data_IF_600277401699
#
_entry.id   IF_600277401699
#
_cell.length_a   1.000
_cell.length_b   1.000
_cell.length_c   1.000
_cell.angle_alpha   90.00
_cell.angle_beta   90.00
_cell.angle_gamma   90.00
#
_symmetry.space_group_name_H-M   'P 1'
#
loop_
_entity.id
_entity.type
_entity.pdbx_description
1 polymer ?
#
# COMPACT_ATOMS: atom_id res chain seq x y z
N UNK A 1 0.37 -20.93 11.51
CA UNK A 1 0.10 -19.36 11.08
C UNK A 1 -1.06 -19.58 10.89
N UNK A 2 -2.21 -20.12 10.02
CA UNK A 2 -3.27 -20.33 9.51
C UNK A 2 -4.38 -20.19 10.40
N UNK A 3 -4.47 -20.74 11.60
CA UNK A 3 -5.19 -20.86 12.65
C UNK A 3 -4.78 -19.73 14.10
N UNK A 4 -3.95 -19.13 14.18
CA UNK A 4 -3.31 -17.99 15.03
C UNK A 4 -2.72 -17.06 14.60
N UNK A 5 -2.84 -17.13 13.04
CA UNK A 5 -1.67 -15.66 12.78
C UNK A 5 -1.97 -14.42 12.98
N UNK A 6 -3.66 -14.11 13.20
CA UNK A 6 -4.14 -13.15 13.32
C UNK A 6 -4.34 -12.66 14.79
N UNK A 7 -4.50 -13.74 15.74
CA UNK A 7 -4.07 -13.51 16.70
C UNK A 7 -2.56 -13.12 17.63
N UNK A 8 -1.52 -13.09 16.57
CA UNK A 8 -0.38 -12.79 17.33
C UNK A 8 -0.27 -11.05 16.50
N UNK A 9 -0.80 -11.02 15.63
CA UNK A 9 -0.82 -9.34 14.78
C UNK A 9 -1.53 -9.10 15.93
N UNK A 10 -3.09 -8.78 16.30
CA UNK A 10 -3.75 -8.40 17.20
C UNK A 10 -3.04 -8.54 18.42
N UNK A 11 -2.05 -9.24 19.03
CA UNK A 11 -1.19 -9.00 19.88
C UNK A 11 0.09 -7.83 20.12
N UNK A 12 0.76 -7.89 18.74
CA UNK A 12 1.19 -6.56 18.67
C UNK A 12 0.48 -5.31 18.53
N UNK A 13 -0.69 -5.31 17.57
CA UNK A 13 -1.76 -4.01 18.30
C UNK A 13 -1.71 -3.62 19.27
N UNK A 14 -2.97 -4.68 20.18
CA UNK A 14 -2.77 -4.40 21.26
C UNK A 14 -2.19 -4.14 22.51
N UNK A 15 -0.89 -4.43 22.55
CA UNK A 15 0.18 -3.87 23.18
C UNK A 15 0.90 -2.38 22.65
N UNK A 16 0.33 -1.64 21.95
CA UNK A 16 1.01 -0.53 20.97
C UNK A 16 2.19 -0.51 20.82
N UNK A 17 2.58 -1.73 20.51
CA UNK A 17 4.02 -2.23 19.97
C UNK A 17 4.93 -2.15 20.83
N UNK A 18 4.74 -2.03 22.38
CA UNK A 18 5.70 -2.10 23.40
C UNK A 18 6.25 -3.67 23.20
N UNK A 19 5.98 -4.56 22.59
CA UNK A 19 6.62 -5.63 22.34
C UNK A 19 7.07 -6.49 20.81
N UNK A 20 6.67 -5.24 20.22
CA UNK A 20 7.23 -5.59 18.85
C UNK A 20 8.31 -6.13 18.20
N UNK A 21 9.47 -6.04 18.85
CA UNK A 21 10.45 -6.86 18.63
C UNK A 21 10.89 -8.05 18.86
N UNK A 22 9.79 -8.46 19.83
CA UNK A 22 9.32 -10.16 20.05
C UNK A 22 8.79 -10.74 19.02
N UNK A 23 7.72 -9.76 18.74
CA UNK A 23 6.33 -10.64 17.64
C UNK A 23 6.92 -10.54 15.79
N UNK A 24 8.01 -9.57 15.39
CA UNK A 24 7.72 -8.90 14.19
C UNK A 24 8.56 -10.15 13.22
N UNK A 25 9.54 -10.91 13.88
CA UNK A 25 9.66 -11.53 13.43
C UNK A 25 9.09 -13.22 13.19
N UNK A 26 7.93 -12.78 14.15
CA UNK A 26 7.10 -14.58 13.45
C UNK A 26 6.01 -14.09 13.27
N UNK A 27 5.58 -12.60 12.65
CA UNK A 27 4.76 -12.32 11.39
C UNK A 27 4.85 -12.83 10.23
N UNK A 28 3.89 -13.26 9.45
CA UNK A 28 3.84 -13.76 7.86
C UNK A 28 2.91 -13.56 7.23
N UNK A 29 3.24 -12.36 6.27
CA UNK A 29 2.62 -11.94 5.19
C UNK A 29 2.51 -12.29 3.84
N UNK A 30 1.97 -12.35 2.73
CA UNK A 30 1.90 -13.42 1.62
C UNK A 30 2.77 -12.23 0.58
N UNK A 31 3.50 -12.70 -0.56
CA UNK A 31 4.50 -12.54 -0.97
C UNK A 31 4.48 -12.58 -2.29
N UNK A 32 4.41 -11.17 -3.14
CA UNK A 32 4.29 -11.25 -4.61
C UNK A 32 4.97 -12.39 -5.59
N UNK A 33 6.09 -12.28 -4.83
CA UNK A 33 7.33 -13.19 -5.62
C UNK A 33 7.44 -14.32 -5.59
N UNK A 34 7.50 -15.06 -3.91
CA UNK A 34 7.43 -16.12 -3.59
C UNK A 34 5.94 -16.94 -3.33
N UNK A 35 4.54 -16.14 -3.63
CA UNK A 35 3.43 -16.66 -4.13
C UNK A 35 2.94 -17.47 -2.53
N UNK A 36 3.72 -17.10 -1.30
CA UNK A 36 3.21 -18.02 -0.13
C UNK A 36 3.69 -16.98 0.75
N UNK A 37 3.18 -17.19 2.07
CA UNK A 37 3.77 -16.45 3.22
C UNK A 37 5.19 -16.71 3.75
N UNK A 38 5.49 -15.14 3.76
CA UNK A 38 7.40 -15.33 4.21
C UNK A 38 7.11 -14.25 5.27
N UNK A 39 8.17 -14.34 6.03
CA UNK A 39 8.86 -13.48 7.03
C UNK A 39 9.25 -12.07 6.50
N UNK A 40 9.28 -10.75 7.33
CA UNK A 40 9.76 -9.86 6.76
C UNK A 40 11.83 -10.29 6.97
N UNK A 41 11.77 -10.75 7.70
CA UNK A 41 13.34 -10.95 7.63
C UNK A 41 13.76 -11.80 6.00
N UNK A 42 13.11 -12.49 5.74
CA UNK A 42 13.11 -13.58 4.29
C UNK A 42 12.65 -12.02 3.64
N UNK A 43 11.57 -11.47 3.52
CA UNK A 43 11.36 -10.21 2.03
C UNK A 43 12.53 -8.88 2.45
N UNK A 44 13.54 -8.79 3.37
CA UNK A 44 14.15 -8.10 3.50
C UNK A 44 15.82 -8.36 3.28
N UNK A 45 16.10 -9.65 3.21
CA UNK A 45 17.36 -10.35 2.46
C UNK A 45 17.15 -10.89 0.64
N UNK A 46 15.98 -10.39 0.15
CA UNK A 46 15.82 -9.65 -1.24
C UNK A 46 15.38 -8.82 -2.02
N UNK A 47 15.44 -7.80 -0.81
CA UNK A 47 15.50 -6.35 -0.77
C UNK A 47 16.72 -6.05 -2.15
N UNK A 48 16.29 -5.16 -3.00
CA UNK A 48 17.09 -4.15 -4.01
C UNK A 48 18.17 -3.35 -3.11
N UNK A 49 19.44 -3.67 -3.40
CA UNK A 49 20.11 -2.28 -2.20
C UNK A 49 20.03 -1.11 -2.34
N UNK A 50 19.15 -0.61 -3.84
CA UNK A 50 18.61 0.83 -3.11
C UNK A 50 17.36 1.05 -2.64
N UNK A 51 16.76 0.09 -2.36
CA UNK A 51 15.37 -0.38 -2.16
C UNK A 51 15.41 0.61 -0.41
N UNK A 52 14.60 1.33 -0.55
CA UNK A 52 14.18 1.73 0.99
C UNK A 52 13.31 1.80 1.88
N UNK A 53 11.94 1.40 1.03
CA UNK A 53 10.99 0.86 1.56
C UNK A 53 10.30 -0.94 1.75
N UNK A 54 9.48 -1.09 2.30
CA UNK A 54 9.09 -2.36 2.61
C UNK A 54 7.60 -1.97 1.87
N UNK A 55 7.64 -2.50 0.84
CA UNK A 55 6.22 -2.45 -0.11
C UNK A 55 4.65 -2.93 0.85
N UNK A 56 3.81 -2.85 0.95
CA UNK A 56 2.53 -3.38 0.89
C UNK A 56 1.48 -2.77 0.23
N UNK A 57 0.71 -3.71 0.33
CA UNK A 57 -0.94 -3.42 -0.39
C UNK A 57 -1.82 -4.11 0.66
N UNK A 58 -3.01 -3.81 0.96
CA UNK A 58 -3.86 -4.15 1.38
C UNK A 58 -5.38 -4.32 0.59
N UNK A 59 -6.14 -5.36 0.83
CA UNK A 59 -6.74 -5.55 -0.07
C UNK A 59 -7.59 -7.29 0.74
N UNK A 60 -8.82 -7.62 0.20
CA UNK A 60 -10.23 -8.59 0.45
C UNK A 60 -9.26 -9.93 0.59
N UNK A 61 -8.45 -10.27 -1.20
CA UNK A 61 -7.85 -11.27 -0.83
C UNK A 61 -6.51 -10.97 -2.43
N UNK A 62 -5.74 -11.93 -2.12
CA UNK A 62 -4.78 -12.39 -2.84
C UNK A 62 -4.91 -11.94 -4.36
N UNK A 63 -5.73 -12.65 -5.07
CA UNK A 63 -6.23 -12.09 -6.44
C UNK A 63 -6.77 -10.95 -6.97
N UNK A 64 -7.04 -10.30 -6.01
CA UNK A 64 -7.39 -8.50 -6.33
C UNK A 64 -6.75 -8.02 -5.83
N UNK A 65 -5.55 -8.62 -5.07
CA UNK A 65 -4.73 -7.53 -4.94
C UNK A 65 -3.31 -7.22 -5.79
N UNK A 66 -3.35 -8.73 -6.67
CA UNK A 66 -1.72 -8.85 -7.48
C UNK A 66 -2.67 -8.52 -8.99
N UNK A 67 -3.85 -8.51 -9.25
CA UNK A 67 -4.37 -7.51 -9.97
C UNK A 67 -4.24 -5.76 -10.42
N UNK A 68 -4.02 -5.49 -8.81
CA UNK A 68 -4.00 -3.89 -8.69
C UNK A 68 -2.99 -3.22 -10.00
N UNK A 69 -3.00 -2.39 -10.54
CA UNK A 69 -1.96 -1.88 -11.82
C UNK A 69 -1.02 -1.22 -10.57
N UNK A 70 -1.28 -0.45 -9.88
CA UNK A 70 0.50 -0.30 -8.88
C UNK A 70 0.96 -1.79 -8.50
N UNK A 71 0.49 -2.80 -8.28
CA UNK A 71 1.27 -4.12 -8.10
C UNK A 71 1.50 -4.49 -8.92
N UNK A 72 0.91 -4.29 -10.43
CA UNK A 72 1.61 -5.02 -11.60
C UNK A 72 2.96 -3.87 -11.87
N UNK A 73 2.69 -2.75 -11.53
CA UNK A 73 3.66 -1.59 -12.27
C UNK A 73 5.32 -2.12 -11.12
N UNK A 74 5.13 -2.28 -9.56
CA UNK A 74 5.74 -2.79 -8.52
C UNK A 74 6.89 -3.72 -9.55
N UNK A 75 5.99 -5.08 -9.57
CA UNK A 75 6.71 -6.46 -10.20
C UNK A 75 7.22 -6.27 -11.45
N UNK A 76 6.33 -4.98 -12.13
CA UNK A 76 7.46 -5.06 -13.14
C UNK A 76 9.03 -4.09 -13.20
N UNK A 77 8.34 -3.36 -12.78
CA UNK A 77 10.23 -3.03 -11.95
C UNK A 77 10.73 -3.90 -10.64
N UNK A 78 10.41 -5.24 -11.11
CA UNK A 78 10.98 -6.06 -9.89
C UNK A 78 11.00 -5.77 -8.26
N UNK A 79 10.00 -5.37 -7.98
CA UNK A 79 9.74 -4.64 -5.96
C UNK A 79 9.00 -5.97 -6.02
N UNK A 80 9.15 -6.75 -4.97
CA UNK A 80 8.46 -7.52 -4.18
C UNK A 80 7.69 -6.56 -3.32
N UNK A 81 5.88 -7.09 -2.94
CA UNK A 81 5.26 -6.70 -2.30
C UNK A 81 4.47 -7.83 -1.57
N UNK A 82 3.86 -7.25 0.08
CA UNK A 82 3.18 -7.39 0.67
C UNK A 82 2.21 -7.70 0.48
N UNK A 83 1.38 -8.53 0.54
CA UNK A 83 -0.34 -8.83 0.49
C UNK A 83 -0.91 -8.99 1.48
N UNK A 84 -1.62 -7.93 2.47
CA UNK A 84 -2.01 -7.79 3.46
C UNK A 84 -3.73 -8.04 3.70
N UNK A 85 -3.89 -8.84 3.57
CA UNK A 85 -5.35 -9.98 3.73
C UNK A 85 -6.09 -9.76 5.15
N UNK A 86 -6.19 -9.79 5.94
CA UNK A 86 -6.40 -9.14 7.03
C UNK A 86 -6.70 -7.91 7.66
N UNK A 87 -7.58 -7.74 8.62
CA UNK A 87 -8.05 -5.96 8.51
C UNK A 87 -7.75 -5.50 9.78
N UNK A 88 -6.76 -6.14 10.78
CA UNK A 88 -5.34 -6.08 11.45
C UNK A 88 -3.88 -5.69 10.81
N UNK A 89 -3.78 -5.78 9.69
CA UNK A 89 -2.72 -6.28 9.01
C UNK A 89 -2.01 -4.69 8.70
N UNK A 90 -2.70 -3.43 8.05
CA UNK A 90 -2.48 -2.33 8.20
C UNK A 90 -2.20 -1.48 9.27
N UNK A 91 -2.91 -1.91 10.43
CA UNK A 91 -2.74 -1.50 12.18
C UNK A 91 -1.31 -2.13 12.61
N UNK A 92 -1.24 -3.42 12.01
CA UNK A 92 -0.03 -4.16 12.85
C UNK A 92 1.62 -3.18 11.86
N UNK A 93 0.99 -2.68 10.56
CA UNK A 93 2.02 -2.11 9.97
C UNK A 93 2.30 -0.86 10.09
N UNK A 94 1.50 0.02 10.86
CA UNK A 94 1.44 1.43 11.25
C UNK A 94 2.14 1.32 13.04
N UNK A 95 2.05 0.27 13.68
CA UNK A 95 2.00 -0.01 14.78
C UNK A 95 4.16 0.10 14.93
N UNK A 96 4.83 -1.23 13.74
CA UNK A 96 5.32 -1.39 13.86
C UNK A 96 6.74 -0.14 13.46
N UNK A 97 5.93 0.44 12.04
CA UNK A 97 6.40 1.49 11.33
C UNK A 97 7.82 1.07 10.71
N UNK A 98 8.72 0.50 11.23
CA UNK A 98 9.85 0.05 10.53
C UNK A 98 10.66 -1.28 10.53
N UNK A 99 11.53 -2.03 9.89
CA UNK A 99 11.80 -3.46 10.55
C UNK A 99 13.12 -3.19 9.85
N UNK A 100 14.14 -3.21 10.57
CA UNK A 100 15.66 -3.65 9.81
C UNK A 100 16.12 -2.25 9.16
N UNK A 101 15.37 -0.72 9.63
CA UNK A 101 16.23 0.42 9.27
C UNK A 101 14.97 0.49 7.66
N UNK A 102 13.95 -0.15 7.46
CA UNK A 102 13.33 0.16 6.32
C UNK A 102 12.10 0.23 6.76
N UNK A 103 11.37 1.34 5.89
CA UNK A 103 10.14 1.93 6.34
C UNK A 103 8.65 1.06 5.47
N UNK A 104 7.31 1.12 6.31
CA UNK A 104 6.57 0.52 5.28
C UNK A 104 5.48 1.48 4.65
N UNK A 105 5.66 1.08 3.40
CA UNK A 105 4.96 1.54 2.49
C UNK A 105 4.15 1.26 1.99
N UNK A 106 2.65 1.93 1.83
CA UNK A 106 1.56 0.97 1.32
C UNK A 106 1.65 2.03 0.42
N UNK A 107 1.73 1.05 -1.28
CA UNK A 107 1.60 0.97 -2.26
C UNK A 107 0.23 1.87 -3.15
N UNK A 108 -0.54 1.70 -2.96
CA UNK A 108 -1.76 2.24 -3.23
C UNK A 108 -2.05 3.20 -3.01
N UNK A 109 -1.28 3.81 -1.48
CA UNK A 109 -1.17 5.15 -1.33
C UNK A 109 -0.21 6.08 -1.93
N UNK A 110 -0.71 7.03 -2.31
CA UNK A 110 0.26 8.61 -2.78
C UNK A 110 1.19 7.93 -3.90
N UNK A 111 2.34 8.57 -4.16
CA UNK A 111 2.82 8.29 -4.81
C UNK A 111 3.99 7.67 -4.79
N UNK A 112 4.70 6.72 -5.10
CA UNK A 112 6.02 6.27 -4.60
C UNK A 112 7.22 6.48 -5.01
N UNK A 113 7.40 7.07 -6.10
CA UNK A 113 8.79 8.03 -6.32
C UNK A 113 9.80 7.04 -7.03
N UNK A 114 8.97 6.01 -7.53
CA UNK A 114 10.23 4.87 -8.17
C UNK A 114 9.91 5.40 -9.91
N UNK A 115 9.80 6.51 -10.36
CA UNK A 115 10.23 7.05 -11.68
C UNK A 115 11.52 7.22 -12.19
N UNK A 116 12.20 6.69 -13.06
CA UNK A 116 13.21 7.26 -13.30
C UNK A 116 13.41 9.20 -14.10
N UNK A 117 14.44 9.63 -14.18
CA UNK A 117 14.11 11.10 -14.54
C UNK A 117 13.42 11.27 -15.89
N UNK A 118 13.42 10.26 -16.69
CA UNK A 118 12.94 10.11 -18.38
C UNK A 118 11.36 9.99 -17.96
N UNK A 119 11.07 9.34 -17.22
CA UNK A 119 9.51 8.87 -16.63
C UNK A 119 9.21 9.82 -16.59
N UNK A 120 10.06 10.75 -15.81
CA UNK A 120 9.46 12.40 -14.95
C UNK A 120 8.90 13.12 -16.11
N UNK A 121 10.13 13.33 -16.28
CA UNK A 121 9.89 14.25 -18.05
C UNK A 121 8.93 14.16 -18.67
N UNK A 122 8.60 12.56 -19.11
CA UNK A 122 7.85 12.16 -19.77
C UNK A 122 6.00 12.45 -19.86
N UNK A 123 6.12 12.16 -18.21
CA UNK A 123 4.95 12.57 -17.16
C UNK A 123 4.53 14.20 -17.09
N UNK A 124 5.52 14.50 -16.80
CA UNK A 124 5.40 16.30 -17.01
C UNK A 124 4.86 16.70 -17.89
N UNK A 125 5.80 16.43 -19.77
CA UNK A 125 5.13 17.30 -20.24
C UNK A 125 3.80 16.19 -20.70
N UNK A 126 3.55 15.02 -20.46
CA UNK A 126 2.18 14.70 -20.69
C UNK A 126 1.15 15.62 -19.69
N UNK A 127 1.43 16.03 -18.63
CA UNK A 127 0.97 16.60 -17.91
C UNK A 127 0.07 18.26 -18.36
N UNK A 128 1.34 18.73 -18.85
CA UNK A 128 1.16 20.15 -19.76
C UNK A 128 0.48 19.94 -20.66
N UNK A 129 0.07 19.25 -21.71
CA UNK A 129 -0.21 18.50 -22.87
C UNK A 129 -1.88 18.13 -22.35
N UNK A 130 -2.25 17.91 -21.68
CA UNK A 130 -3.62 17.52 -20.82
C UNK A 130 -4.00 18.18 -19.87
N UNK A 131 -3.33 18.72 -19.66
CA UNK A 131 -3.71 20.54 -18.67
C UNK A 131 -5.43 20.77 -18.44
N UNK A 132 -5.66 21.11 -19.42
CA UNK A 132 -7.41 21.59 -20.07
C UNK A 132 -7.89 20.44 -19.36
N UNK A 133 -8.05 19.27 -20.01
CA UNK A 133 -8.56 17.95 -19.49
C UNK A 133 -8.64 17.40 -18.65
N UNK A 134 -7.57 17.95 -17.77
CA UNK A 134 -7.85 17.40 -16.28
C UNK A 134 -8.19 18.43 -15.42
N UNK A 135 -8.42 19.64 -15.95
CA UNK A 135 -8.67 20.39 -14.86
C UNK A 135 -10.42 20.66 -15.34
N UNK A 136 -10.91 19.75 -16.40
CA UNK A 136 -12.29 19.51 -16.83
C UNK A 136 -13.40 18.73 -16.05
N UNK A 137 -11.84 17.73 -15.95
CA UNK A 137 -12.53 16.06 -15.51
C UNK A 137 -12.76 16.43 -13.53
N UNK A 138 -11.71 17.64 -12.97
CA UNK A 138 -11.98 17.37 -11.39
C UNK A 138 -13.07 18.62 -11.51
N UNK A 139 -13.34 19.70 -12.04
CA UNK A 139 -14.80 20.00 -12.43
C UNK A 139 -15.65 19.53 -12.16
N UNK A 140 -15.93 18.73 -12.88
CA UNK A 140 -17.12 17.48 -13.50
C UNK A 140 -17.13 16.53 -11.89
N UNK A 141 -15.86 16.24 -11.53
CA UNK A 141 -16.15 15.35 -10.18
C UNK A 141 -16.40 16.29 -8.90
N UNK A 142 -16.35 17.21 -9.17
CA UNK A 142 -16.59 18.35 -7.88
C UNK A 142 -16.03 17.82 -6.72
N UNK A 143 -16.51 17.95 -5.25
CA UNK A 143 -16.00 17.50 -3.96
C UNK A 143 -15.62 15.83 -3.84
N UNK A 144 -16.04 15.16 -5.10
CA UNK A 144 -16.14 13.73 -4.73
C UNK A 144 -14.25 12.87 -4.89
N UNK A 145 -13.62 13.94 -5.57
CA UNK A 145 -11.92 13.68 -5.58
C UNK A 145 -11.64 14.82 -5.00
N UNK A 146 -10.45 14.44 -4.03
CA UNK A 146 -9.20 15.77 -4.25
C UNK A 146 -8.63 16.38 -5.14
N UNK A 147 -8.37 15.15 -6.51
CA UNK A 147 -7.38 15.73 -7.37
C UNK A 147 -7.45 14.73 -8.57
N UNK A 148 -7.47 15.36 -9.67
CA UNK A 148 -7.03 14.34 -10.97
C UNK A 148 -5.98 14.90 -11.68
N UNK A 149 -5.05 13.71 -11.81
CA UNK A 149 -3.92 13.64 -12.14
C UNK A 149 -3.66 12.63 -13.46
N UNK A 150 -2.48 12.75 -13.93
CA UNK A 150 -2.14 11.49 -14.60
C UNK A 150 -1.12 10.71 -14.13
N UNK A 151 -1.23 9.51 -14.57
CA UNK A 151 0.05 8.96 -13.56
C UNK A 151 0.21 7.15 -14.67
N UNK A 152 1.66 6.84 -14.55
CA UNK A 152 2.15 6.07 -15.62
C UNK A 152 2.03 4.73 -14.98
N UNK A 153 1.58 4.36 -14.04
CA UNK A 153 1.48 3.37 -13.00
C UNK A 153 0.10 2.56 -13.82
N UNK A 154 -0.81 2.93 -15.04
CA UNK A 154 -2.07 2.36 -15.35
C UNK A 154 -1.51 1.75 -16.58
N UNK A 155 -1.67 0.32 -16.78
CA UNK A 155 -0.97 -0.61 -18.27
C UNK A 155 -2.60 -0.85 -18.64
N UNK A 156 -3.44 -0.96 -18.56
CA UNK A 156 -4.55 -1.77 -18.79
C UNK A 156 -6.02 -1.14 -18.71
N UNK A 157 -5.88 -0.59 -17.30
CA UNK A 157 -7.12 0.70 -17.20
C UNK A 157 -7.01 1.99 -17.50
N UNK A 158 -7.99 2.72 -17.85
CA UNK A 158 -7.70 3.85 -18.42
C UNK A 158 -7.45 5.17 -17.36
N UNK A 159 -8.38 4.61 -16.17
CA UNK A 159 -8.14 5.75 -14.42
C UNK A 159 -8.32 4.28 -13.43
N UNK A 160 -7.62 5.08 -12.42
CA UNK A 160 -8.07 4.16 -11.34
C UNK A 160 -8.10 5.23 -9.90
N UNK A 161 -8.75 4.87 -8.99
CA UNK A 161 -8.66 5.72 -7.91
C UNK A 161 -7.83 5.09 -6.75
N UNK A 162 -7.16 6.14 -6.15
CA UNK A 162 -6.21 6.26 -5.00
C UNK A 162 -6.64 7.09 -3.68
N UNK A 163 -6.16 6.07 -2.83
CA UNK A 163 -6.52 7.02 -1.47
C UNK A 163 -5.41 7.76 -1.26
N UNK A 164 -5.62 9.01 -0.84
CA UNK A 164 -4.77 10.09 -0.60
C UNK A 164 -3.75 9.63 0.40
N UNK A 165 -2.95 10.53 0.93
CA UNK A 165 -1.94 10.04 2.22
C UNK A 165 -2.93 10.07 3.44
N UNK A 166 -2.77 9.35 4.19
CA UNK A 166 -3.74 9.14 5.88
C UNK A 166 -3.77 7.57 5.70
N UNK A 167 -6.10 8.02 5.46
CA UNK A 167 -6.38 6.39 5.92
C UNK A 167 -6.49 5.86 4.29
N UNK A 168 -5.99 4.47 4.41
CA UNK A 168 -6.67 3.42 3.09
C UNK A 168 -7.97 3.21 3.03
N UNK A 169 -8.54 3.31 1.61
CA UNK A 169 -9.93 1.97 1.78
C UNK A 169 -10.19 0.80 2.10
N UNK A 170 -9.24 0.39 2.84
CA UNK A 170 -9.12 -0.25 3.39
C UNK A 170 -9.70 -0.28 5.34
N UNK A 171 -8.86 0.84 5.47
CA UNK A 171 -8.91 1.02 6.74
C UNK A 171 -10.52 1.68 7.14
N UNK A 172 -10.50 2.50 5.79
CA UNK A 172 -12.07 3.28 6.38
C UNK A 172 -13.55 2.17 6.19
N UNK A 173 -13.06 1.35 5.59
CA UNK A 173 -13.51 0.00 5.43
C UNK A 173 -14.12 -0.73 6.98
N UNK A 174 -12.99 -0.77 7.55
CA UNK A 174 -12.45 -1.04 8.88
C UNK A 174 -13.48 -0.17 9.86
N UNK A 175 -13.08 0.59 9.95
CA UNK A 175 -13.80 1.70 10.34
C UNK A 175 -14.83 2.11 10.56
N UNK A 176 -15.24 2.21 9.45
CA UNK A 176 -17.19 2.50 9.10
C UNK A 176 -17.99 0.75 9.42
N UNK A 177 -17.39 -0.08 9.99
CA UNK A 177 -18.15 -1.82 10.69
C UNK A 177 -17.88 -1.24 12.27
N UNK A 178 -17.04 -0.45 12.73
CA UNK A 178 -17.18 -0.65 14.02
C UNK A 178 -17.70 -0.35 14.63
N UNK A 179 -19.11 -0.45 15.37
CA UNK A 179 -20.20 -0.52 16.30
C UNK A 179 -19.28 0.70 17.13
N UNK A 180 -20.11 1.94 17.06
CA UNK A 180 -19.76 3.25 18.02
C UNK A 180 -18.80 4.36 17.85
N UNK A 181 -18.71 4.83 16.82
CA UNK A 181 -18.49 6.07 15.88
C UNK A 181 -18.90 7.26 16.73
N UNK A 182 -18.74 7.65 17.66
CA UNK A 182 -18.51 9.59 17.55
C UNK A 182 -17.56 9.59 16.66
N UNK A 183 -17.93 10.27 15.28
CA UNK A 183 -16.91 11.07 14.77
C UNK A 183 -15.65 11.73 15.18
N UNK A 184 -14.50 11.56 15.01
CA UNK A 184 -13.58 12.25 15.66
C UNK A 184 -13.94 13.64 15.40
N UNK A 185 -13.41 14.62 15.84
CA UNK A 185 -13.37 16.07 15.97
C UNK A 185 -12.19 16.47 14.52
#
# INVERSE_FOLDING_TARGET
FEEFGVNLKFGVYNNYGMDKEKFQDLLLFYSSREKKYVTLSEYVSRMKEDQKDIYFVSGKDVDLIDKMPVVQTLKNKEFEVLYLTDEVDEFVMQTLMNYKEKTFRNAAQGDLDLDTEEEKEALNKSKEENKDLLTFMKEALGDEVAEVKLSNKLTEDPVCLTAGEGISFEMEKVFANMPNQNPMP
#
